data_IF_071975641299
#
_entry.id   IF_071975641299
#
_cell.length_a   1.000
_cell.length_b   1.000
_cell.length_c   1.000
_cell.angle_alpha   90.00
_cell.angle_beta   90.00
_cell.angle_gamma   90.00
#
_symmetry.space_group_name_H-M   'P 1'
#
loop_
_entity.id
_entity.type
_entity.pdbx_description
1 polymer ?
#
# COMPACT_ATOMS: atom_id res chain seq x y z
N UNK A 1 56.19 65.43 20.84
CA UNK A 1 56.03 65.07 19.64
C UNK A 1 55.44 63.49 19.39
N UNK A 2 54.88 62.86 19.37
CA UNK A 2 54.37 61.43 18.43
C UNK A 2 52.99 60.83 19.22
N UNK A 3 52.08 61.38 20.51
CA UNK A 3 50.97 60.64 20.77
C UNK A 3 50.11 60.50 20.36
N UNK A 4 49.96 61.96 19.31
CA UNK A 4 48.31 62.37 18.81
C UNK A 4 48.10 61.26 17.22
N UNK A 5 49.22 61.07 16.53
CA UNK A 5 49.21 60.39 15.39
C UNK A 5 49.08 58.82 15.23
N UNK A 6 48.56 57.92 16.74
CA UNK A 6 48.18 56.63 17.12
C UNK A 6 46.97 56.39 16.99
N UNK A 7 46.05 57.58 17.60
CA UNK A 7 44.48 57.58 18.19
C UNK A 7 43.72 57.48 16.42
N UNK A 8 44.06 58.19 15.89
CA UNK A 8 43.62 58.68 14.29
C UNK A 8 43.47 57.33 13.27
N UNK A 9 44.89 56.56 13.70
CA UNK A 9 44.79 55.26 13.03
C UNK A 9 44.08 53.92 13.64
N UNK A 10 44.41 54.42 15.20
CA UNK A 10 43.29 53.37 15.78
C UNK A 10 41.63 53.48 15.44
N UNK A 11 41.22 54.84 15.11
CA UNK A 11 40.23 55.15 15.09
C UNK A 11 39.63 54.73 13.60
N UNK A 12 39.99 55.05 12.49
CA UNK A 12 40.03 54.48 11.51
C UNK A 12 39.99 52.97 10.70
N UNK A 13 41.20 52.55 11.38
CA UNK A 13 41.11 51.14 11.72
C UNK A 13 39.17 50.11 12.51
N UNK A 14 39.23 50.76 13.48
CA UNK A 14 37.77 50.39 13.78
C UNK A 14 36.53 50.94 13.29
N UNK A 15 36.84 51.77 12.56
CA UNK A 15 35.56 52.34 11.75
C UNK A 15 35.76 51.38 10.66
N UNK A 16 36.72 51.15 9.86
CA UNK A 16 36.83 50.15 8.81
C UNK A 16 36.61 48.81 8.96
N UNK A 17 36.86 48.31 10.35
CA UNK A 17 36.28 46.89 10.84
C UNK A 17 34.91 46.96 11.60
N UNK A 18 34.04 48.09 11.77
CA UNK A 18 32.74 48.15 11.87
C UNK A 18 31.92 47.88 10.71
N UNK A 19 32.08 48.61 9.64
CA UNK A 19 31.80 49.09 8.20
C UNK A 19 31.90 46.85 7.29
N UNK A 20 32.88 46.92 7.37
CA UNK A 20 33.41 45.62 7.18
C UNK A 20 32.37 44.65 8.07
N UNK A 21 32.33 44.97 9.47
CA UNK A 21 31.68 44.07 10.05
C UNK A 21 29.58 43.61 9.63
N UNK A 22 29.45 45.45 9.82
CA UNK A 22 27.97 45.59 8.72
C UNK A 22 27.77 45.31 7.71
N UNK A 23 28.54 45.00 6.79
CA UNK A 23 28.76 44.62 5.22
C UNK A 23 28.58 43.20 4.96
N UNK A 24 29.14 42.50 6.09
CA UNK A 24 29.02 40.76 6.55
C UNK A 24 27.94 40.48 6.81
N UNK A 25 27.07 41.14 7.63
CA UNK A 25 25.65 41.14 8.29
C UNK A 25 24.59 40.75 7.25
N UNK A 26 24.65 41.61 6.37
CA UNK A 26 24.00 42.18 4.98
C UNK A 26 23.95 40.92 3.67
N UNK A 27 24.55 39.98 3.97
CA UNK A 27 24.27 39.06 2.55
C UNK A 27 23.99 37.95 3.08
N UNK A 28 23.38 37.73 4.10
CA UNK A 28 22.58 36.27 4.29
C UNK A 28 21.45 36.54 3.34
N UNK A 29 21.26 36.33 1.76
CA UNK A 29 19.87 37.06 1.04
C UNK A 29 19.50 35.38 0.74
N UNK A 30 19.06 35.01 1.66
CA UNK A 30 17.52 33.69 1.15
C UNK A 30 16.66 34.03 0.25
N UNK A 31 16.63 33.69 -0.81
CA UNK A 31 16.20 33.85 -2.16
C UNK A 31 14.59 33.12 -1.83
N UNK A 32 13.51 33.40 -1.01
CA UNK A 32 12.14 32.29 -1.01
C UNK A 32 11.55 32.77 -2.63
N UNK A 33 11.60 31.51 -3.54
CA UNK A 33 10.52 31.30 -4.14
C UNK A 33 9.06 30.89 -4.03
N UNK A 34 8.36 31.87 -4.10
CA UNK A 34 6.84 31.11 -3.57
C UNK A 34 6.88 29.85 -4.54
N UNK A 35 6.47 28.60 -4.02
CA UNK A 35 5.79 27.24 -4.51
C UNK A 35 4.58 27.32 -4.09
N UNK A 36 3.40 27.07 -5.38
CA UNK A 36 2.00 26.88 -5.33
C UNK A 36 2.12 24.94 -5.22
N UNK A 37 1.24 24.33 -4.15
CA UNK A 37 1.19 22.97 -4.15
C UNK A 37 -0.74 22.97 -3.84
N UNK A 38 -0.87 22.49 -5.45
CA UNK A 38 -2.81 22.01 -4.89
C UNK A 38 -2.65 20.45 -5.06
N UNK A 39 -3.58 19.60 -3.95
CA UNK A 39 -3.56 18.87 -4.00
C UNK A 39 -5.18 18.06 -4.72
N UNK A 40 -5.73 17.61 -5.33
CA UNK A 40 -6.89 17.36 -5.77
C UNK A 40 -7.14 15.58 -6.26
N UNK A 41 -8.10 15.34 -5.39
CA UNK A 41 -8.49 13.64 -4.73
C UNK A 41 -9.58 13.13 -5.63
N UNK A 42 -9.57 12.15 -6.24
CA UNK A 42 -10.35 11.82 -7.29
C UNK A 42 -10.80 10.51 -6.88
N UNK A 43 -11.76 9.77 -7.24
CA UNK A 43 -12.63 8.13 -6.27
C UNK A 43 -11.28 7.15 -6.97
N UNK A 44 -10.89 6.59 -5.86
CA UNK A 44 -9.85 5.38 -6.06
C UNK A 44 -10.18 4.71 -7.58
N UNK A 45 -8.64 4.45 -7.82
CA UNK A 45 -8.45 3.91 -9.77
C UNK A 45 -9.28 1.77 -9.66
N UNK A 46 -8.89 1.45 -8.28
CA UNK A 46 -8.72 0.18 -8.24
C UNK A 46 -9.83 0.00 -7.15
N UNK A 47 -10.97 -0.55 -7.49
CA UNK A 47 -12.23 -1.08 -6.43
C UNK A 47 -12.05 -2.58 -6.07
N UNK A 48 -12.93 -3.40 -4.54
CA UNK A 48 -13.61 -4.48 -4.33
C UNK A 48 -14.32 -4.23 -5.14
N UNK A 49 -14.90 -5.63 -5.65
CA UNK A 49 -16.43 -6.24 -5.64
C UNK A 49 -16.52 -7.24 -5.01
N UNK A 50 -17.46 -7.96 -5.04
CA UNK A 50 -17.62 -9.36 -4.56
C UNK A 50 -17.68 -10.24 -5.57
N UNK A 51 -17.44 -11.57 -5.60
CA UNK A 51 -16.72 -12.41 -6.42
C UNK A 51 -18.44 -13.08 -6.20
N UNK A 52 -18.63 -14.21 -7.26
CA UNK A 52 -19.68 -14.59 -7.29
C UNK A 52 -20.28 -16.05 -6.31
N UNK A 53 -19.11 -16.34 -5.65
CA UNK A 53 -19.18 -17.10 -4.50
C UNK A 53 -19.26 -16.35 -3.34
N UNK A 54 -19.40 -15.19 -2.90
CA UNK A 54 -19.93 -14.21 -2.36
C UNK A 54 -21.42 -14.85 -1.72
N UNK A 55 -21.35 -14.82 -0.53
CA UNK A 55 -23.04 -14.54 -0.03
C UNK A 55 -23.60 -16.34 -0.20
N UNK A 56 -22.79 -17.04 -0.75
CA UNK A 56 -23.33 -18.31 -0.76
C UNK A 56 -22.15 -19.22 0.24
N UNK A 57 -23.40 -20.46 0.51
CA UNK A 57 -22.97 -21.40 1.53
C UNK A 57 -21.60 -21.69 1.67
N UNK A 58 -20.98 -22.05 2.65
CA UNK A 58 -19.97 -21.96 3.10
C UNK A 58 -19.93 -24.04 3.70
N UNK A 59 -18.36 -24.41 3.63
CA UNK A 59 -18.36 -25.82 4.31
C UNK A 59 -18.68 -26.20 5.01
N UNK A 60 -18.56 -25.04 5.83
CA UNK A 60 -19.08 -25.25 7.65
C UNK A 60 -20.34 -25.15 7.51
N UNK A 61 -21.32 -25.17 6.53
CA UNK A 61 -22.93 -24.70 6.72
C UNK A 61 -23.34 -23.42 7.61
N UNK A 62 -22.17 -22.79 7.46
CA UNK A 62 -22.58 -21.14 7.47
C UNK A 62 -22.32 -20.41 6.28
N UNK A 63 -22.08 -19.18 5.57
CA UNK A 63 -22.10 -18.30 4.53
C UNK A 63 -21.06 -17.89 4.62
N UNK A 64 -20.54 -17.34 3.32
CA UNK A 64 -18.90 -16.65 3.03
C UNK A 64 -19.38 -15.40 2.86
N UNK A 65 -19.48 -14.85 4.19
CA UNK A 65 -19.06 -13.54 4.54
C UNK A 65 -18.37 -12.29 3.64
N UNK A 66 -18.92 -11.63 3.01
CA UNK A 66 -17.92 -10.57 2.00
C UNK A 66 -18.47 -9.48 2.67
N UNK A 67 -17.96 -8.36 3.52
CA UNK A 67 -18.10 -6.80 3.25
C UNK A 67 -17.64 -6.09 2.30
N UNK A 68 -18.00 -4.79 1.63
CA UNK A 68 -16.82 -4.09 0.98
C UNK A 68 -17.83 -2.94 1.52
N UNK A 69 -17.04 -2.01 1.83
CA UNK A 69 -16.81 -0.49 2.17
C UNK A 69 -17.97 0.15 1.14
N UNK A 70 -18.53 1.02 1.17
CA UNK A 70 -19.58 2.07 0.07
C UNK A 70 -18.58 2.39 -0.84
N UNK A 71 -17.74 3.21 -0.71
CA UNK A 71 -16.75 3.36 -1.91
C UNK A 71 -15.33 2.27 -2.62
N UNK A 72 -16.00 1.09 -2.23
CA UNK A 72 -15.12 -0.57 -2.43
C UNK A 72 -13.44 -0.23 -1.99
N UNK A 73 -13.14 0.46 -1.13
CA UNK A 73 -11.37 0.76 -0.66
C UNK A 73 -11.33 -0.29 -0.03
N UNK A 74 -12.43 -0.77 1.01
CA UNK A 74 -12.11 -1.60 1.83
C UNK A 74 -12.72 -2.84 1.82
N UNK A 75 -12.30 -4.21 2.00
CA UNK A 75 -12.74 -5.46 2.38
C UNK A 75 -12.94 -6.29 2.96
N UNK A 76 -13.64 -6.90 3.51
CA UNK A 76 -13.44 -7.85 5.05
C UNK A 76 -14.20 -9.13 3.91
N UNK A 77 -13.68 -10.63 4.76
CA UNK A 77 -13.62 -11.65 4.33
C UNK A 77 -13.93 -12.74 5.16
N UNK A 78 -14.79 -13.63 5.62
CA UNK A 78 -14.98 -14.04 6.98
C UNK A 78 -15.37 -15.86 5.83
N UNK A 79 -14.46 -16.62 6.24
CA UNK A 79 -14.62 -18.28 5.86
C UNK A 79 -14.70 -19.42 6.91
N UNK A 80 -15.15 -20.17 7.07
CA UNK A 80 -15.07 -21.69 7.58
C UNK A 80 -14.39 -22.82 7.49
N UNK A 81 -13.21 -22.67 7.02
CA UNK A 81 -12.47 -24.12 6.61
C UNK A 81 -12.97 -25.11 7.15
N UNK A 82 -12.83 -26.33 6.58
CA UNK A 82 -12.57 -27.45 7.13
C UNK A 82 -11.45 -27.67 7.98
N UNK A 83 -11.71 -27.59 9.32
CA UNK A 83 -10.50 -28.03 10.64
C UNK A 83 -9.20 -28.79 10.66
N UNK A 84 -9.84 -30.23 9.91
CA UNK A 84 -9.29 -31.04 9.47
C UNK A 84 -8.59 -31.29 7.38
N UNK A 85 -8.15 -30.86 6.86
CA UNK A 85 -7.45 -31.05 5.45
C UNK A 85 -7.66 -29.76 4.48
N UNK A 86 -7.79 -29.65 3.48
CA UNK A 86 -7.94 -28.58 2.75
C UNK A 86 -8.99 -28.59 2.12
N UNK A 87 -9.48 -26.76 2.26
CA UNK A 87 -10.51 -26.19 1.39
C UNK A 87 -9.99 -25.15 0.16
N UNK A 88 -10.74 -25.02 -0.63
CA UNK A 88 -10.50 -23.82 -1.67
C UNK A 88 -12.08 -23.09 -1.56
N UNK A 89 -11.91 -22.14 -1.43
CA UNK A 89 -13.09 -21.25 -1.96
C UNK A 89 -13.10 -19.69 -3.28
N UNK A 90 -13.69 -20.73 -4.00
CA UNK A 90 -13.58 -19.87 -5.21
C UNK A 90 -14.00 -18.49 -5.36
N UNK A 91 -14.08 -17.61 -6.05
CA UNK A 91 -14.91 -16.35 -6.62
C UNK A 91 -14.78 -15.54 -5.51
N UNK A 92 -14.53 -15.00 -4.74
CA UNK A 92 -15.20 -14.52 -3.10
C UNK A 92 -14.58 -13.09 -3.50
N UNK A 93 -13.88 -12.56 -3.64
CA UNK A 93 -13.52 -10.84 -4.25
C UNK A 93 -13.39 -10.78 -5.03
N UNK A 94 -13.48 -9.65 -6.00
CA UNK A 94 -13.17 -9.02 -7.50
C UNK A 94 -12.25 -8.17 -6.48
N UNK A 95 -10.94 -7.45 -7.57
CA UNK A 95 -10.32 -6.22 -8.17
C UNK A 95 -10.53 -6.00 -9.13
N UNK A 96 -10.78 -4.62 -9.14
CA UNK A 96 -11.82 -4.11 -10.49
C UNK A 96 -11.01 -3.03 -10.72
N UNK A 97 -10.76 -2.24 -12.01
CA UNK A 97 -10.35 -1.17 -12.27
C UNK A 97 -11.19 -0.49 -13.27
N UNK A 98 -12.09 0.20 -12.86
CA UNK A 98 -12.86 1.17 -13.49
C UNK A 98 -12.47 2.67 -13.83
N UNK A 99 -11.26 2.46 -14.82
CA UNK A 99 -10.45 3.62 -15.09
C UNK A 99 -9.97 2.76 -16.52
N UNK A 100 -9.68 4.16 -16.74
CA UNK A 100 -9.19 4.06 -18.73
C UNK A 100 -8.05 4.08 -18.35
N UNK A 101 -7.18 4.03 -17.50
CA UNK A 101 -5.52 4.07 -17.38
C UNK A 101 -4.88 2.35 -16.44
N UNK A 102 -4.60 2.02 -17.64
CA UNK A 102 -3.91 0.14 -17.20
C UNK A 102 -3.19 0.61 -15.99
N UNK A 103 -3.09 -0.21 -14.27
CA UNK A 103 -2.16 -0.11 -13.11
C UNK A 103 -1.47 -1.21 -13.35
N UNK A 104 -0.72 -1.21 -12.35
CA UNK A 104 -0.06 -2.58 -11.57
C UNK A 104 -0.55 -2.60 -10.05
N UNK A 105 -1.08 -4.00 -9.70
CA UNK A 105 -1.89 -4.27 -8.60
C UNK A 105 -0.35 -5.65 -8.07
N UNK A 106 -0.45 -5.24 -6.50
CA UNK A 106 0.58 -5.80 -5.38
C UNK A 106 -0.71 -5.51 -4.71
N UNK A 107 -0.31 -6.76 -3.36
CA UNK A 107 -1.08 -7.35 -2.16
C UNK A 107 0.46 -7.56 -1.28
N UNK A 108 0.14 -6.68 -0.23
CA UNK A 108 1.32 -6.48 0.93
C UNK A 108 0.35 -7.33 2.13
N UNK A 109 1.00 -8.37 2.74
CA UNK A 109 0.68 -8.90 3.49
C UNK A 109 1.00 -7.87 4.78
N UNK A 110 0.09 -7.54 5.80
CA UNK A 110 0.50 -6.95 6.65
C UNK A 110 0.95 -7.32 7.99
N UNK A 111 -0.66 -8.59 8.86
CA UNK A 111 -0.12 -9.27 9.50
C UNK A 111 -0.49 -10.32 8.91
N UNK A 112 0.40 -11.26 8.83
CA UNK A 112 0.05 -12.88 8.33
C UNK A 112 -0.72 -13.64 9.29
N UNK A 113 -1.21 -14.89 8.88
CA UNK A 113 -2.07 -15.76 9.81
C UNK A 113 -0.28 -16.81 10.89
N UNK A 114 -1.11 -16.34 12.15
CA UNK A 114 0.36 -17.41 12.96
C UNK A 114 -0.15 -18.35 13.80
N UNK A 115 -1.92 -18.81 13.51
CA UNK A 115 -1.95 -19.74 13.86
C UNK A 115 -1.08 -21.13 13.14
N UNK A 116 -0.36 -21.81 14.34
CA UNK A 116 0.66 -23.22 13.55
C UNK A 116 -0.72 -24.26 13.51
N UNK A 117 -2.25 -24.64 13.44
CA UNK A 117 -3.08 -24.77 12.97
C UNK A 117 -3.12 -25.08 11.71
N UNK A 118 -2.67 -23.67 10.90
CA UNK A 118 -3.23 -23.46 9.54
C UNK A 118 -1.74 -23.36 9.11
N UNK A 119 -2.22 -25.23 8.17
CA UNK A 119 -0.49 -25.25 7.64
C UNK A 119 -0.50 -24.03 6.31
N UNK A 120 -1.10 -23.99 5.76
CA UNK A 120 -1.34 -23.70 4.31
C UNK A 120 -2.50 -22.70 4.30
N UNK A 121 -2.46 -20.98 4.18
CA UNK A 121 -3.37 -19.61 4.20
C UNK A 121 -2.60 -19.25 2.66
N UNK A 122 -3.69 -19.30 1.88
CA UNK A 122 -2.87 -18.66 -0.06
C UNK A 122 -4.22 -17.70 -0.24
N UNK A 123 -4.11 -16.34 -0.83
CA UNK A 123 -4.37 -15.83 -1.74
C UNK A 123 -4.11 -16.25 -3.41
N UNK A 124 -5.15 -16.79 -4.29
CA UNK A 124 -4.38 -17.01 -5.18
C UNK A 124 -5.49 -16.03 -6.47
N UNK A 125 -4.87 -15.27 -6.76
CA UNK A 125 -4.97 -14.44 -7.77
C UNK A 125 -5.05 -14.89 -9.44
N UNK A 126 -6.38 -14.58 -10.20
CA UNK A 126 -6.53 -14.61 -11.07
C UNK A 126 -6.99 -14.02 -12.39
N UNK A 127 -6.61 -13.96 -13.85
CA UNK A 127 -7.74 -13.30 -14.70
C UNK A 127 -9.13 -13.68 -14.42
N UNK A 128 -10.16 -12.98 -14.11
CA UNK A 128 -11.51 -12.95 -13.73
C UNK A 128 -11.91 -13.87 -15.25
N UNK A 129 -11.62 -13.35 -16.32
CA UNK A 129 -12.33 -13.88 -17.39
C UNK A 129 -11.63 -15.26 -17.91
N UNK A 130 -10.83 -15.32 -17.99
CA UNK A 130 -10.09 -16.68 -18.41
C UNK A 130 -9.59 -17.79 -17.39
N UNK A 131 -10.08 -17.27 -16.14
CA UNK A 131 -9.98 -18.42 -15.04
C UNK A 131 -8.09 -18.29 -14.68
N UNK A 132 -7.07 -18.00 -14.90
CA UNK A 132 -6.03 -18.22 -15.16
C UNK A 132 -5.04 -17.58 -14.23
N UNK A 133 -4.26 -18.46 -13.38
CA UNK A 133 -3.50 -18.14 -12.08
C UNK A 133 -2.61 -17.21 -12.78
N UNK A 134 -2.62 -16.14 -12.21
CA UNK A 134 -1.63 -15.02 -12.33
C UNK A 134 -0.58 -15.16 -11.17
N UNK A 135 -0.94 -15.30 -10.12
CA UNK A 135 -0.32 -15.81 -8.88
C UNK A 135 -0.94 -16.41 -7.83
N UNK A 136 -0.12 -16.25 -6.82
CA UNK A 136 -0.40 -17.11 -5.26
C UNK A 136 0.49 -16.28 -4.36
N UNK A 137 -0.36 -15.58 -3.65
CA UNK A 137 0.04 -14.57 -2.46
C UNK A 137 0.26 -15.53 -1.17
N UNK A 138 1.80 -15.82 0.04
CA UNK A 138 1.89 -16.78 1.16
C UNK A 138 1.13 -15.79 2.12
N UNK A 139 0.04 -16.13 2.73
CA UNK A 139 -0.85 -15.34 3.72
C UNK A 139 -0.13 -15.53 5.36
N UNK A 140 0.75 -16.28 5.16
CA UNK A 140 1.25 -16.79 6.47
C UNK A 140 3.12 -16.40 6.83
N UNK A 141 3.04 -15.15 5.47
CA UNK A 141 4.52 -14.47 5.41
C UNK A 141 3.72 -12.96 4.97
N UNK A 142 4.84 -12.55 6.03
CA UNK A 142 4.78 -10.80 5.49
C UNK A 142 4.98 -10.32 4.24
N UNK A 143 4.90 -9.18 3.48
CA UNK A 143 5.78 -8.67 2.89
C UNK A 143 5.08 -8.35 1.59
N UNK A 144 5.30 -7.81 0.73
CA UNK A 144 4.60 -7.26 -0.85
C UNK A 144 5.04 -8.27 -1.77
N UNK A 145 4.21 -8.71 -2.46
CA UNK A 145 3.66 -9.10 -3.73
C UNK A 145 2.97 -8.48 -4.88
N UNK A 146 3.79 -7.75 -5.95
CA UNK A 146 3.60 -7.66 -7.33
C UNK A 146 3.25 -8.33 -7.64
N UNK A 147 2.03 -8.57 -8.34
CA UNK A 147 0.90 -9.29 -9.43
C UNK A 147 2.07 -9.19 -11.13
N UNK A 148 2.38 -10.26 -11.58
CA UNK A 148 3.45 -9.80 -12.62
C UNK A 148 2.35 -9.62 -13.86
N UNK A 149 1.44 -8.60 -14.01
CA UNK A 149 0.54 -8.46 -14.97
C UNK A 149 0.04 -6.91 -14.96
N UNK A 150 -0.35 -6.18 -15.79
CA UNK A 150 -0.95 -5.11 -15.55
C UNK A 150 -2.25 -5.01 -15.78
N UNK A 151 -3.17 -4.35 -14.87
CA UNK A 151 -5.05 -4.55 -15.06
C UNK A 151 -5.24 -3.03 -15.51
N UNK A 152 -5.77 -3.30 -16.61
CA UNK A 152 -6.25 -2.80 -18.18
C UNK A 152 -7.59 -2.45 -17.38
N UNK A 153 -7.97 -1.14 -18.57
CA UNK A 153 -9.42 -0.34 -18.09
C UNK A 153 -10.93 -1.47 -18.24
N UNK A 154 -11.50 -1.88 -17.47
CA UNK A 154 -12.66 -2.26 -17.39
C UNK A 154 -12.37 -4.25 -16.84
N UNK A 155 -10.63 -4.18 -16.52
CA UNK A 155 -10.26 -5.82 -16.29
C UNK A 155 -10.84 -6.11 -15.34
N UNK A 156 -10.79 -7.34 -14.45
CA UNK A 156 -10.68 -7.60 -13.37
C UNK A 156 -9.53 -8.56 -13.22
N UNK A 157 -9.56 -8.88 -11.71
CA UNK A 157 -8.91 -9.88 -10.88
C UNK A 157 -9.70 -10.43 -10.31
N UNK A 158 -10.37 -11.64 -10.13
CA UNK A 158 -10.71 -12.85 -9.45
C UNK A 158 -9.57 -13.16 -8.22
N UNK A 159 -10.04 -13.16 -7.41
CA UNK A 159 -9.72 -13.67 -5.52
C UNK A 159 -9.88 -15.01 -5.33
N UNK A 160 -9.53 -16.01 -5.17
CA UNK A 160 -9.84 -17.60 -4.69
C UNK A 160 -9.06 -17.40 -3.63
N UNK A 161 -9.27 -18.16 -2.43
CA UNK A 161 -8.37 -18.62 -1.28
C UNK A 161 -8.51 -19.82 -0.78
N UNK A 162 -7.30 -20.56 -0.37
CA UNK A 162 -6.92 -21.83 -0.05
C UNK A 162 -6.30 -21.75 1.47
N UNK A 163 -6.84 -23.26 1.87
CA UNK A 163 -6.45 -23.16 3.40
C UNK A 163 -6.21 -24.50 3.39
N UNK A 164 -4.82 -24.91 4.21
CA UNK A 164 -4.68 -25.96 4.39
C UNK A 164 -4.49 -26.36 6.25
N UNK A 165 -5.52 -26.84 6.76
CA UNK A 165 -5.85 -26.95 8.53
C UNK A 165 -5.66 -28.01 9.18
N UNK A 166 -5.21 -28.24 10.42
CA UNK A 166 -4.77 -29.55 11.03
C UNK A 166 -5.07 -29.36 12.99
N UNK A 167 -6.45 -29.22 13.04
CA UNK A 167 -6.69 -29.05 14.65
C UNK A 167 -6.89 -29.81 14.57
N UNK A 168 -7.19 -30.36 16.05
CA UNK A 168 -8.27 -30.93 17.07
C UNK A 168 -9.49 -29.90 17.56
N UNK A 169 -9.24 -28.90 17.45
CA UNK A 169 -10.41 -28.19 17.89
C UNK A 169 -10.57 -27.19 17.25
N UNK A 170 -11.52 -26.44 17.48
CA UNK A 170 -12.41 -25.40 16.26
C UNK A 170 -11.93 -23.94 16.75
N UNK A 171 -11.08 -22.92 15.90
CA UNK A 171 -10.29 -22.04 16.54
C UNK A 171 -10.67 -20.88 15.32
N UNK A 172 -10.13 -19.82 15.23
CA UNK A 172 -10.47 -18.31 14.44
C UNK A 172 -8.91 -17.95 14.32
N UNK A 173 -8.32 -17.46 13.41
CA UNK A 173 -7.12 -16.65 13.56
C UNK A 173 -7.48 -15.72 12.23
N UNK A 174 -6.46 -14.56 12.18
CA UNK A 174 -7.00 -13.63 10.94
C UNK A 174 -5.65 -12.88 11.06
N UNK A 175 -5.46 -12.59 9.35
CA UNK A 175 -4.94 -11.90 8.27
C UNK A 175 -5.50 -10.61 8.15
N UNK A 176 -4.22 -9.53 7.61
CA UNK A 176 -4.58 -8.55 6.49
C UNK A 176 -3.68 -8.35 5.52
N UNK A 177 -4.50 -7.50 5.04
CA UNK A 177 -3.65 -6.96 3.88
C UNK A 177 -4.18 -6.16 3.20
N UNK A 178 -3.04 -5.17 2.43
CA UNK A 178 -3.43 -4.27 1.76
C UNK A 178 -3.03 -4.17 0.39
N UNK A 179 -4.61 -3.75 -0.24
CA UNK A 179 -4.01 -3.74 -1.87
C UNK A 179 -3.31 -2.50 -2.40
N UNK A 180 -2.21 -2.53 -3.33
CA UNK A 180 -1.54 -1.39 -3.35
C UNK A 180 -1.22 -1.28 -4.88
N UNK A 181 -1.53 -0.44 -5.49
CA UNK A 181 -2.18 -0.07 -7.00
C UNK A 181 -0.95 1.09 -7.58
N UNK A 182 -0.59 1.17 -9.00
CA UNK A 182 0.34 2.23 -9.08
C UNK A 182 0.68 2.13 -10.50
N UNK A 183 0.04 2.86 -11.33
CA UNK A 183 0.13 3.77 -12.95
C UNK A 183 1.74 3.28 -13.59
N UNK A 184 2.61 3.82 -12.29
CA UNK A 184 3.82 3.40 -13.14
C UNK A 184 4.42 2.08 -12.78
N UNK A 185 5.24 1.51 -13.66
CA UNK A 185 5.55 -0.12 -13.36
C UNK A 185 6.68 -0.05 -12.07
N UNK A 186 6.42 -0.69 -10.85
CA UNK A 186 7.31 -0.59 -9.98
C UNK A 186 7.79 -1.97 -9.43
N UNK A 187 7.77 -2.99 -11.10
CA UNK A 187 8.54 -3.60 -11.34
C UNK A 187 9.92 -4.30 -11.83
N UNK A 188 10.40 -2.48 -12.14
CA UNK A 188 11.60 -2.19 -12.68
C UNK A 188 11.64 -1.08 -12.21
N UNK A 189 12.56 -0.63 -11.39
CA UNK A 189 13.45 0.61 -11.03
C UNK A 189 14.18 1.54 -11.97
#
# INVERSE_FOLDING_TARGET
MNKIRNHTKELVVLTILLAVAVSVVNAAVFVYQPLSITAKWNGPLVRFDGGTNAGNDDLGGETIEVTISSDGTEASITVHPCRRGRTYYKDILRVVNDRDEAVYVGFSVDTPFDDSAIIVAQLIVKNATTGVTIDTIDLKTGGTTWVPWTLGSGNELRIDLRFEINSDKIGSDDASLSLIYSTVNELLP
#
